data_IF_587223172516
#
_entry.id   IF_587223172516
#
_cell.length_a   1.000
_cell.length_b   1.000
_cell.length_c   1.000
_cell.angle_alpha   90.00
_cell.angle_beta   90.00
_cell.angle_gamma   90.00
#
_symmetry.space_group_name_H-M   'P 1'
#
loop_
_entity.id
_entity.type
_entity.pdbx_description
1 polymer ?
#
# COMPACT_ATOMS: atom_id res chain seq x y z
N UNK A 1 8.92 5.00 20.54
CA UNK A 1 9.14 5.22 19.25
C UNK A 1 7.62 5.45 18.15
N UNK A 2 8.11 6.27 17.17
CA UNK A 2 6.91 6.32 15.77
C UNK A 2 6.43 5.24 15.09
N UNK A 3 5.72 4.01 15.16
CA UNK A 3 5.93 2.89 14.25
C UNK A 3 6.12 3.44 12.73
N UNK A 4 7.09 2.52 11.98
CA UNK A 4 7.62 2.62 11.02
C UNK A 4 6.11 2.52 9.85
N UNK A 5 6.00 3.04 8.83
CA UNK A 5 4.91 2.56 7.75
C UNK A 5 5.51 1.26 7.38
N UNK A 6 6.49 0.71 7.46
CA UNK A 6 6.48 -0.87 6.70
C UNK A 6 5.89 -1.76 8.57
N UNK A 7 5.77 -1.25 9.41
CA UNK A 7 5.79 -2.31 10.94
C UNK A 7 3.82 -1.83 10.67
N UNK A 8 3.79 -0.55 10.54
CA UNK A 8 2.39 -0.48 10.62
C UNK A 8 1.44 -1.25 9.11
N UNK A 9 2.25 -1.69 7.96
CA UNK A 9 1.27 -1.93 7.29
C UNK A 9 1.80 -3.88 7.16
N UNK A 10 2.78 -4.43 7.94
CA UNK A 10 2.97 -5.48 8.42
C UNK A 10 1.35 -5.75 9.43
N UNK A 11 1.47 -4.98 10.11
CA UNK A 11 0.38 -5.26 11.22
C UNK A 11 -0.66 -4.99 10.64
N UNK A 12 -1.09 -4.10 9.74
CA UNK A 12 -2.36 -4.13 9.10
C UNK A 12 -2.36 -5.39 8.00
N UNK A 13 -1.86 -5.60 7.60
CA UNK A 13 -1.71 -7.08 7.04
C UNK A 13 -1.82 -8.69 7.68
N UNK A 14 -1.45 -8.42 9.19
CA UNK A 14 -2.04 -9.54 9.69
C UNK A 14 -3.27 -9.81 10.39
N UNK A 15 -4.01 -8.69 9.72
CA UNK A 15 -5.54 -8.61 10.33
C UNK A 15 -6.17 -9.54 9.53
N UNK A 16 -7.33 -10.19 10.01
CA UNK A 16 -8.61 -10.87 8.98
C UNK A 16 -9.04 -9.96 7.76
N UNK A 17 -8.95 -10.49 6.62
CA UNK A 17 -9.84 -10.49 5.70
C UNK A 17 -8.96 -8.71 4.99
N UNK A 18 -7.71 -8.11 5.28
CA UNK A 18 -6.78 -6.97 4.75
C UNK A 18 -6.42 -7.68 3.87
N UNK A 19 -5.44 -8.96 4.08
CA UNK A 19 -4.92 -9.49 2.81
C UNK A 19 -5.75 -9.85 1.31
N UNK A 20 -6.62 -10.57 1.61
CA UNK A 20 -7.63 -10.51 0.34
C UNK A 20 -8.05 -8.83 -0.15
N UNK A 21 -8.66 -8.32 0.51
CA UNK A 21 -8.90 -6.65 0.20
C UNK A 21 -8.10 -6.19 -0.59
N UNK A 22 -6.50 -5.77 0.14
CA UNK A 22 -5.56 -5.48 -0.76
C UNK A 22 -5.40 -6.62 -1.89
N UNK A 23 -5.77 -7.61 -1.96
CA UNK A 23 -5.36 -8.35 -2.95
C UNK A 23 -6.47 -7.70 -4.56
N UNK A 24 -7.82 -7.28 -4.15
CA UNK A 24 -8.76 -7.62 -4.83
C UNK A 24 -8.50 -6.13 -5.28
N UNK A 25 -8.46 -4.88 -4.85
CA UNK A 25 -7.58 -4.08 -5.10
C UNK A 25 -6.12 -3.46 -6.14
N UNK A 26 -5.67 -4.43 -5.83
CA UNK A 26 -4.50 -4.91 -6.99
C UNK A 26 -5.26 -5.44 -7.88
N UNK A 27 -5.99 -6.71 -8.33
CA UNK A 27 -6.26 -7.37 -9.16
C UNK A 27 -7.22 -6.51 -9.83
N UNK A 28 -8.18 -5.61 -9.71
CA UNK A 28 -9.59 -5.16 -10.20
C UNK A 28 -9.19 -3.71 -10.55
N UNK A 29 -8.32 -3.02 -9.81
CA UNK A 29 -7.96 -1.61 -10.02
C UNK A 29 -6.29 -1.26 -10.32
N UNK A 30 -5.83 -2.10 -10.28
CA UNK A 30 -4.23 -1.94 -9.95
C UNK A 30 -3.84 -0.69 -9.36
N UNK A 31 -4.82 -0.69 -7.95
CA UNK A 31 -4.50 -0.07 -6.97
C UNK A 31 -3.04 -0.16 -6.51
N UNK A 32 -2.43 1.18 -5.96
CA UNK A 32 -1.18 1.47 -5.55
C UNK A 32 -1.58 1.12 -4.03
N UNK A 33 -1.28 -0.62 -3.95
CA UNK A 33 -1.36 -0.57 -2.23
C UNK A 33 -0.36 0.48 -0.88
N UNK A 34 0.95 0.52 -1.99
CA UNK A 34 1.83 1.17 -1.41
C UNK A 34 1.26 3.03 -0.41
N UNK A 35 0.58 3.27 -1.51
CA UNK A 35 -0.44 4.60 -1.48
C UNK A 35 -1.51 4.44 -0.10
N UNK A 36 -2.14 3.64 -0.29
CA UNK A 36 -2.51 3.07 0.69
C UNK A 36 -2.57 2.87 1.78
N UNK A 37 -1.72 2.21 1.91
CA UNK A 37 -1.10 2.00 2.87
C UNK A 37 -0.47 2.97 3.80
N UNK A 38 -0.03 4.00 3.32
CA UNK A 38 1.06 5.60 3.60
C UNK A 38 -0.56 6.38 4.11
N UNK A 39 -1.80 6.65 3.79
CA UNK A 39 -2.56 7.23 3.20
C UNK A 39 -3.04 7.05 5.24
N UNK A 40 -3.53 5.41 5.32
CA UNK A 40 -3.86 5.00 6.70
C UNK A 40 -3.00 5.29 7.69
N UNK A 41 -1.61 5.22 7.19
CA UNK A 41 -0.30 5.62 8.44
C UNK A 41 -0.56 6.84 8.71
N UNK A 42 -0.71 8.01 7.18
CA UNK A 42 -1.10 9.24 7.58
C UNK A 42 -2.27 9.78 8.59
N UNK A 43 -3.15 9.09 8.49
CA UNK A 43 -4.75 9.29 9.13
C UNK A 43 -4.03 8.73 10.62
N UNK A 44 -3.56 7.57 10.88
CA UNK A 44 -2.95 7.41 12.36
C UNK A 44 -2.07 8.47 12.74
N UNK A 45 -1.52 8.96 12.21
CA UNK A 45 -0.33 10.18 12.57
C UNK A 45 -0.99 11.29 12.50
N UNK A 46 -2.28 11.60 12.43
CA UNK A 46 -3.29 12.88 12.26
C UNK A 46 -2.56 13.55 11.84
N UNK A 47 -2.19 13.45 10.47
CA UNK A 47 -1.48 14.50 9.55
C UNK A 47 -2.74 14.88 8.85
N UNK A 48 -2.97 16.14 8.37
CA UNK A 48 -3.92 16.42 7.73
C UNK A 48 -3.74 16.30 6.59
N UNK A 49 -4.74 16.27 5.39
CA UNK A 49 -4.48 16.50 4.10
C UNK A 49 -4.19 17.66 3.48
N UNK A 50 -3.02 17.50 2.61
CA UNK A 50 -3.11 19.09 2.08
C UNK A 50 -2.63 18.42 0.21
N UNK A 51 -3.38 19.41 -0.56
CA UNK A 51 -3.17 18.94 -2.35
C UNK A 51 -1.45 18.77 -2.42
N UNK A 52 -0.74 19.57 -1.83
CA UNK A 52 0.93 19.72 -2.14
C UNK A 52 1.51 18.66 -1.25
N UNK A 53 1.02 17.84 -0.13
CA UNK A 53 1.20 16.51 -0.02
C UNK A 53 0.56 15.57 -0.32
N UNK A 54 -0.22 15.48 -0.98
CA UNK A 54 -1.14 14.20 -1.75
C UNK A 54 -0.17 14.24 -2.96
N UNK A 55 -0.15 15.49 -3.53
CA UNK A 55 0.97 15.62 -4.70
C UNK A 55 2.35 14.77 -4.82
N UNK A 56 2.90 15.44 -3.94
CA UNK A 56 3.94 14.38 -3.32
C UNK A 56 4.17 13.26 -3.13
N UNK A 57 3.63 12.60 -2.67
CA UNK A 57 3.16 11.26 -2.81
C UNK A 57 3.14 10.51 -3.90
N UNK A 58 2.08 11.49 -4.73
CA UNK A 58 2.35 10.56 -6.00
C UNK A 58 2.83 10.64 -6.76
N UNK A 59 3.74 11.86 -6.50
CA UNK A 59 4.98 12.09 -7.79
C UNK A 59 6.05 11.26 -7.35
N UNK A 60 6.38 10.60 -6.19
CA UNK A 60 7.14 9.64 -5.57
C UNK A 60 6.81 8.14 -5.91
N UNK A 61 5.48 7.88 -5.48
CA UNK A 61 4.93 6.69 -6.09
C UNK A 61 4.38 6.16 -7.13
N UNK A 62 4.01 7.03 -8.15
CA UNK A 62 3.96 7.13 -9.73
C UNK A 62 5.18 6.30 -10.50
N UNK A 63 6.09 7.16 -10.89
CA UNK A 63 6.71 6.74 -11.57
C UNK A 63 7.84 5.24 -11.11
N UNK A 64 7.85 4.48 -9.57
CA UNK A 64 7.89 3.55 -8.99
C UNK A 64 7.47 2.47 -9.40
N UNK A 65 5.77 2.87 -9.12
CA UNK A 65 4.54 1.97 -9.43
C UNK A 65 4.86 1.79 -11.16
N UNK A 66 4.58 2.34 -11.75
CA UNK A 66 4.42 2.07 -13.29
C UNK A 66 6.17 1.59 -13.72
N UNK A 67 6.95 1.68 -13.36
CA UNK A 67 8.38 1.62 -13.79
C UNK A 67 9.00 0.11 -13.07
N UNK A 68 8.44 -0.39 -11.90
CA UNK A 68 9.03 -1.12 -10.93
C UNK A 68 8.06 -2.09 -10.46
N UNK A 69 7.19 -1.84 -10.09
CA UNK A 69 6.09 -2.77 -9.33
C UNK A 69 5.00 -3.21 -10.23
N UNK A 70 4.80 -2.64 -10.87
CA UNK A 70 3.43 -2.83 -12.21
C UNK A 70 3.88 -3.85 -13.15
N UNK A 71 5.20 -3.64 -13.51
CA UNK A 71 6.07 -4.77 -14.74
C UNK A 71 6.31 -5.96 -13.60
N UNK A 72 7.09 -5.88 -12.76
CA UNK A 72 7.23 -7.12 -11.63
C UNK A 72 5.96 -8.07 -11.74
N UNK A 73 5.16 -6.75 -11.14
CA UNK A 73 3.12 -7.74 -10.77
C UNK A 73 2.44 -8.41 -11.85
N UNK A 74 2.79 -7.55 -13.19
CA UNK A 74 2.29 -7.95 -14.82
C UNK A 74 2.94 -9.62 -14.94
N UNK A 75 4.60 -9.60 -14.70
CA UNK A 75 4.98 -10.72 -15.57
C UNK A 75 5.06 -12.21 -14.10
N UNK A 76 5.14 -11.55 -13.06
CA UNK A 76 4.00 -12.38 -11.95
C UNK A 76 3.03 -13.34 -12.30
N UNK A 77 2.13 -11.99 -12.51
CA UNK A 77 0.74 -12.81 -13.12
C UNK A 77 0.69 -13.60 -14.16
N UNK A 78 1.32 -13.19 -15.19
CA UNK A 78 1.62 -13.64 -16.46
C UNK A 78 1.92 -15.26 -16.32
N UNK A 79 3.28 -15.25 -15.58
CA UNK A 79 3.49 -16.81 -14.95
C UNK A 79 3.17 -17.81 -14.31
N UNK A 80 1.86 -17.71 -13.75
CA UNK A 80 0.76 -18.30 -13.62
C UNK A 80 0.24 -19.52 -13.36
N UNK A 81 -0.38 -19.56 -14.36
CA UNK A 81 -0.93 -21.14 -15.13
C UNK A 81 0.47 -21.97 -15.78
N UNK A 82 2.08 -21.03 -16.68
CA UNK A 82 2.74 -21.89 -17.20
C UNK A 82 3.07 -22.67 -15.83
N UNK A 83 3.29 -21.74 -14.60
CA UNK A 83 4.36 -22.57 -13.18
C UNK A 83 3.76 -23.36 -13.05
N UNK A 84 2.12 -24.01 -13.47
CA UNK A 84 1.36 -24.72 -12.43
C UNK A 84 2.63 -26.36 -13.26
N UNK A 85 2.51 -26.31 -14.34
CA UNK A 85 3.01 -27.70 -14.66
C UNK A 85 5.02 -27.56 -15.14
N UNK A 86 5.46 -26.01 -14.71
CA UNK A 86 7.12 -25.98 -14.43
C UNK A 86 7.56 -25.71 -12.76
N UNK A 87 7.99 -26.73 -12.46
CA UNK A 87 8.79 -26.15 -11.21
C UNK A 87 9.82 -25.63 -11.11
N UNK A 88 10.43 -25.26 -12.37
CA UNK A 88 11.34 -24.07 -12.39
C UNK A 88 11.00 -22.88 -12.60
N UNK A 89 9.81 -22.96 -13.31
CA UNK A 89 9.32 -21.04 -13.57
C UNK A 89 8.68 -21.03 -12.18
N UNK A 90 7.74 -22.09 -11.46
CA UNK A 90 7.32 -21.67 -10.32
C UNK A 90 8.36 -21.44 -9.40
N UNK A 91 9.72 -21.45 -8.92
CA UNK A 91 10.73 -21.57 -8.45
C UNK A 91 10.97 -19.84 -8.60
N UNK A 92 11.15 -19.31 -10.03
CA UNK A 92 11.27 -18.63 -10.35
C UNK A 92 10.08 -17.21 -10.32
N UNK A 93 8.90 -17.62 -10.51
CA UNK A 93 8.15 -17.09 -9.95
C UNK A 93 7.80 -16.15 -8.39
N UNK A 94 8.35 -17.23 -7.84
CA UNK A 94 8.75 -17.15 -6.46
C UNK A 94 9.80 -15.92 -6.06
N UNK A 95 10.93 -16.03 -6.89
CA UNK A 95 11.48 -15.26 -6.56
C UNK A 95 11.14 -13.71 -7.07
N UNK A 96 10.44 -14.02 -8.05
CA UNK A 96 9.98 -12.43 -8.49
C UNK A 96 8.93 -11.73 -7.78
N UNK A 97 8.25 -12.43 -6.89
CA UNK A 97 6.94 -12.03 -5.92
C UNK A 97 7.93 -11.53 -4.56
N UNK A 98 9.30 -12.08 -4.00
CA UNK A 98 10.64 -11.52 -3.35
C UNK A 98 10.51 -10.60 -3.75
N UNK A 99 11.15 -10.24 -5.01
CA UNK A 99 11.15 -8.82 -5.57
C UNK A 99 10.35 -7.88 -5.62
N UNK A 100 9.54 -8.51 -6.07
CA UNK A 100 7.95 -7.55 -5.94
C UNK A 100 7.76 -6.67 -4.33
N UNK A 101 7.84 -7.81 -3.63
CA UNK A 101 7.82 -6.93 -2.11
C UNK A 101 8.75 -6.32 -1.67
N UNK A 102 9.91 -7.09 -1.91
CA UNK A 102 10.92 -5.80 -1.96
C UNK A 102 10.60 -4.66 -2.04
N UNK A 103 10.49 -4.19 -3.44
CA UNK A 103 10.14 -3.16 -4.28
C UNK A 103 9.47 -2.43 -3.78
N UNK A 104 8.01 -2.83 -3.11
CA UNK A 104 6.95 -2.29 -2.10
C UNK A 104 7.62 -1.26 -1.07
N UNK A 105 8.50 -2.35 -0.51
CA UNK A 105 8.82 -2.26 0.79
C UNK A 105 9.80 -0.67 0.80
N UNK A 106 10.39 -0.84 -0.23
CA UNK A 106 11.57 0.78 -0.70
C UNK A 106 10.51 1.69 -1.00
N UNK A 107 9.19 1.35 -1.79
CA UNK A 107 8.51 2.66 -1.94
C UNK A 107 7.73 3.53 -0.60
N UNK A 108 7.68 2.12 0.22
CA UNK A 108 6.98 2.58 1.86
C UNK A 108 7.71 3.27 2.55
N UNK A 109 9.48 2.86 2.53
CA UNK A 109 10.51 3.62 3.01
C UNK A 109 10.92 4.68 2.97
N UNK A 110 10.15 5.38 1.38
CA UNK A 110 10.50 6.64 1.06
C UNK A 110 9.42 7.64 0.89
N UNK A 111 8.20 7.31 1.03
CA UNK A 111 7.22 7.80 1.54
C UNK A 111 7.10 7.72 3.04
N UNK A 112 7.70 7.30 3.87
CA UNK A 112 7.93 7.41 5.16
C UNK A 112 9.02 8.61 5.07
N UNK A 113 10.12 8.24 4.60
CA UNK A 113 10.99 9.46 4.75
C UNK A 113 10.17 11.16 4.43
N UNK A 114 9.41 10.79 3.19
CA UNK A 114 8.91 12.26 2.64
C UNK A 114 7.84 12.70 3.81
N UNK A 115 7.47 11.76 4.14
CA UNK A 115 6.25 12.50 5.36
C UNK A 115 6.47 12.46 6.88
N UNK A 116 7.99 12.24 7.16
CA UNK A 116 8.53 12.48 8.81
C UNK A 116 8.34 12.87 9.24
N UNK A 117 8.35 14.38 8.43
CA UNK A 117 8.09 15.96 9.22
C UNK A 117 7.10 16.21 8.97
N UNK A 118 6.12 15.63 8.61
CA UNK A 118 4.65 16.51 8.22
C UNK A 118 4.18 16.25 9.86
N UNK A 119 3.71 17.65 10.33
CA UNK A 119 2.68 17.83 11.89
C UNK A 119 1.77 17.00 12.16
N UNK A 120 1.86 16.61 13.06
CA UNK A 120 0.11 16.27 13.10
C UNK A 120 -0.61 17.17 13.76
N UNK A 121 -1.84 17.12 13.48
CA UNK A 121 -3.07 17.99 13.38
C UNK A 121 -4.20 17.90 14.70
N UNK A 122 -4.85 18.14 15.39
CA UNK A 122 -5.56 17.48 16.02
C UNK A 122 -7.13 17.61 15.29
N UNK A 123 -7.20 18.48 14.63
CA UNK A 123 -8.27 18.93 13.64
C UNK A 123 -8.38 18.20 12.44
N UNK A 124 -7.34 17.07 12.00
CA UNK A 124 -7.23 16.22 10.87
C UNK A 124 -8.76 15.41 10.88
N UNK A 125 -9.36 15.92 9.75
CA UNK A 125 -10.32 14.91 9.34
C UNK A 125 -10.43 13.42 9.02
N UNK A 126 -10.81 12.76 10.03
CA UNK A 126 -10.74 11.04 9.54
C UNK A 126 -11.33 11.30 8.47
N UNK A 127 -10.75 10.65 7.32
CA UNK A 127 -11.19 10.17 5.99
C UNK A 127 -10.53 10.80 4.19
N UNK A 128 -9.75 11.70 4.86
CA UNK A 128 -9.39 12.74 4.23
C UNK A 128 -8.38 12.21 3.48
N UNK A 129 -7.74 11.48 3.81
CA UNK A 129 -6.12 10.86 2.93
C UNK A 129 -6.78 9.64 2.17
N UNK A 130 -7.37 8.64 2.47
CA UNK A 130 -7.97 7.82 1.41
C UNK A 130 -9.16 8.37 0.84
N UNK A 131 -9.45 9.76 0.82
CA UNK A 131 -10.39 10.20 -0.41
C UNK A 131 -10.07 10.91 -1.41
N UNK A 132 -8.62 11.48 -0.83
CA UNK A 132 -7.77 12.44 -2.06
C UNK A 132 -6.72 11.15 -2.65
N UNK A 133 -6.01 10.14 -2.32
CA UNK A 133 -5.34 9.73 -2.94
C UNK A 133 -6.17 8.24 -3.49
N UNK A 134 -7.21 8.00 -3.36
CA UNK A 134 -7.67 6.69 -4.05
C UNK A 134 -9.81 7.12 -3.82
N UNK A 135 -9.93 8.07 -4.45
CA UNK A 135 -11.44 8.05 -4.55
C UNK A 135 -12.51 6.73 -5.22
N UNK A 136 -11.80 6.15 -5.91
CA UNK A 136 -12.41 4.86 -6.63
C UNK A 136 -12.58 3.97 -6.05
N UNK A 137 -12.21 3.92 -4.86
CA UNK A 137 -12.06 2.52 -3.69
C UNK A 137 -12.87 2.78 -2.35
N UNK A 138 -13.39 4.06 -2.60
CA UNK A 138 -14.29 4.19 -0.94
C UNK A 138 -14.41 3.51 -0.53
N UNK A 139 -15.81 2.33 -0.96
CA UNK A 139 -16.22 1.29 -0.56
C UNK A 139 -15.03 0.37 0.34
N UNK A 140 -14.08 -0.01 0.02
CA UNK A 140 -13.00 -1.28 0.42
C UNK A 140 -12.33 -0.65 1.23
N UNK A 141 -11.92 0.72 1.31
CA UNK A 141 -11.07 1.89 2.10
C UNK A 141 -11.99 1.91 3.04
N UNK A 142 -13.35 2.09 3.43
CA UNK A 142 -14.09 1.98 4.62
C UNK A 142 -13.28 0.57 5.58
N UNK A 143 -13.60 -0.37 4.65
CA UNK A 143 -13.33 -1.57 5.75
C UNK A 143 -11.58 -1.73 5.82
N UNK A 144 -10.74 -1.19 5.04
CA UNK A 144 -9.93 -1.46 5.32
C UNK A 144 -9.26 -0.18 6.68
N UNK A 145 -10.24 1.22 7.00
CA UNK A 145 -10.00 1.62 8.03
C UNK A 145 -10.69 1.29 9.32
N UNK A 146 -11.82 0.32 8.68
CA UNK A 146 -12.13 -0.67 10.40
C UNK A 146 -10.98 -1.20 10.96
N UNK A 147 -10.52 -2.32 10.09
CA UNK A 147 -9.79 -2.93 10.33
C UNK A 147 -8.56 -2.40 10.81
N UNK A 148 -8.16 -1.35 10.53
CA UNK A 148 -7.06 -0.38 10.84
C UNK A 148 -6.83 0.43 12.28
N UNK A 149 -8.60 0.64 12.58
CA UNK A 149 -8.82 1.25 13.73
C UNK A 149 -8.84 0.51 15.02
N UNK A 150 -8.88 -1.36 14.73
CA UNK A 150 -10.08 -2.19 16.03
C UNK A 150 -8.38 -2.36 16.56
N UNK A 151 -8.40 -2.27 18.21
CA UNK A 151 -7.46 -2.89 18.48
C UNK A 151 -7.18 -4.63 18.78
N UNK A 152 -6.04 -4.78 18.66
CA UNK A 152 -5.93 -6.13 19.03
C UNK A 152 -6.37 -7.00 19.96
N UNK A 153 -7.32 -7.65 20.46
CA UNK A 153 -7.40 -8.10 21.73
C UNK A 153 -6.84 -8.52 22.32
#
# INVERSE_FOLDING_TARGET
MQQSLWDFSVALYARPGVAELCLRLQDERDADVCLLLAALWLERRRVDVAAERVAALRDQAGPWQRTVTLPLRRLRRAWKAPAADDPTLAELRRQLAELELQAERLLLERLQALAEDWPATPSAEPGAWLAALAPECRDALAALRVAAGTPQS
#
